data_IF_210330426752
#
_entry.id   IF_210330426752
#
_cell.length_a   1.000
_cell.length_b   1.000
_cell.length_c   1.000
_cell.angle_alpha   90.00
_cell.angle_beta   90.00
_cell.angle_gamma   90.00
#
_symmetry.space_group_name_H-M   'P 1'
#
loop_
_entity.id
_entity.type
_entity.pdbx_description
1 polymer ?
#
# COMPACT_ATOMS: atom_id res chain seq x y z
N UNK A 1 5.82 10.24 -21.97
CA UNK A 1 5.56 11.83 -21.60
C UNK A 1 4.31 12.44 -21.94
N UNK A 2 3.40 12.72 -20.73
CA UNK A 2 2.17 13.64 -20.77
C UNK A 2 2.56 14.83 -21.01
N UNK A 3 2.35 15.58 -21.64
CA UNK A 3 2.82 17.17 -22.12
C UNK A 3 2.39 18.42 -20.80
N UNK A 4 0.94 17.81 -20.22
CA UNK A 4 0.41 18.79 -19.64
C UNK A 4 0.47 18.17 -17.57
N UNK A 5 1.22 19.43 -16.82
CA UNK A 5 1.17 18.98 -15.58
C UNK A 5 -0.10 18.54 -14.75
N UNK A 6 -1.50 18.88 -15.63
CA UNK A 6 -2.60 18.90 -14.73
C UNK A 6 -3.04 17.45 -14.52
N UNK A 7 -2.72 16.36 -15.56
CA UNK A 7 -2.47 15.27 -16.17
C UNK A 7 -1.51 14.53 -15.65
N UNK A 8 -0.31 14.76 -15.22
CA UNK A 8 0.67 14.12 -14.65
C UNK A 8 0.74 14.44 -12.78
N UNK A 9 -0.20 15.46 -12.47
CA UNK A 9 -0.38 15.53 -10.91
C UNK A 9 -1.76 14.41 -10.69
N UNK A 10 -2.65 14.50 -11.71
CA UNK A 10 -3.47 12.95 -11.56
C UNK A 10 -3.16 11.70 -11.93
N UNK A 11 -2.04 11.68 -12.26
CA UNK A 11 -1.51 10.33 -12.72
C UNK A 11 -0.24 9.68 -11.85
N UNK A 12 0.24 10.67 -11.10
CA UNK A 12 1.32 10.54 -10.19
C UNK A 12 0.80 9.88 -8.83
N UNK A 13 1.58 8.66 -8.24
CA UNK A 13 1.40 8.38 -7.05
C UNK A 13 1.65 9.15 -6.07
N UNK A 14 2.95 9.95 -6.35
CA UNK A 14 3.60 10.90 -5.14
C UNK A 14 2.55 12.20 -4.48
N UNK A 15 2.55 12.34 -3.58
CA UNK A 15 1.25 13.38 -2.90
C UNK A 15 1.96 14.55 -2.87
N UNK A 16 3.31 14.48 -2.89
CA UNK A 16 3.81 15.61 -2.55
C UNK A 16 4.76 16.13 -3.76
N UNK A 17 4.31 17.26 -4.88
CA UNK A 17 4.87 17.68 -5.84
C UNK A 17 5.24 19.05 -5.36
N UNK A 18 6.71 19.14 -5.32
CA UNK A 18 7.72 20.50 -4.76
C UNK A 18 7.46 21.16 -5.86
N UNK A 19 6.77 22.52 -6.20
CA UNK A 19 7.02 23.44 -6.82
C UNK A 19 8.43 24.07 -6.86
N UNK A 20 9.39 24.37 -7.77
CA UNK A 20 10.11 25.11 -7.23
C UNK A 20 9.88 26.75 -7.68
N UNK A 21 10.44 27.46 -6.62
CA UNK A 21 9.79 28.88 -6.37
C UNK A 21 10.38 29.55 -7.04
N UNK A 22 10.50 29.84 -8.84
CA UNK A 22 11.49 30.32 -9.38
C UNK A 22 10.49 31.04 -10.89
N UNK A 23 9.15 30.58 -10.77
CA UNK A 23 8.27 30.73 -11.96
C UNK A 23 7.04 31.20 -11.60
N UNK A 24 6.81 32.34 -10.99
CA UNK A 24 5.78 33.35 -10.83
C UNK A 24 5.51 34.34 -11.40
N UNK A 25 5.61 34.22 -13.05
CA UNK A 25 6.22 35.51 -13.17
C UNK A 25 4.33 35.14 -14.38
N UNK A 26 3.34 35.54 -13.99
CA UNK A 26 2.28 35.49 -15.24
C UNK A 26 2.26 35.94 -16.14
N UNK A 27 1.94 35.38 -17.16
CA UNK A 27 1.29 36.14 -18.49
C UNK A 27 0.64 34.45 -19.04
N UNK A 28 0.24 33.41 -18.88
CA UNK A 28 -1.00 32.27 -19.40
C UNK A 28 -1.56 31.62 -18.88
N UNK A 29 -2.66 32.48 -19.14
CA UNK A 29 -4.04 31.89 -18.16
C UNK A 29 -3.91 30.57 -18.59
N UNK A 30 -2.94 29.27 -18.79
CA UNK A 30 -3.36 27.79 -19.33
C UNK A 30 -2.22 27.56 -18.62
N UNK A 31 -1.42 28.24 -17.78
CA UNK A 31 -0.04 27.32 -17.11
C UNK A 31 -0.62 26.57 -15.48
N UNK A 32 -0.08 25.31 -15.78
CA UNK A 32 -0.55 24.50 -14.62
C UNK A 32 0.05 25.10 -13.16
N UNK A 33 0.16 26.57 -12.66
CA UNK A 33 1.56 27.13 -11.49
C UNK A 33 -0.12 27.88 -11.46
N UNK A 34 -0.81 28.04 -11.98
CA UNK A 34 -2.04 29.17 -11.79
C UNK A 34 -3.00 28.61 -11.02
N UNK A 35 -2.99 27.25 -10.45
CA UNK A 35 -3.90 26.51 -9.60
C UNK A 35 -4.09 27.43 -7.92
N UNK A 36 -5.48 27.97 -7.46
CA UNK A 36 -4.89 28.13 -6.16
C UNK A 36 -4.95 27.44 -5.07
N UNK A 37 -4.25 27.55 -4.35
CA UNK A 37 -3.96 26.55 -3.18
C UNK A 37 -4.96 25.81 -2.54
N UNK A 38 -6.23 26.29 -2.40
CA UNK A 38 -7.47 25.46 -1.84
C UNK A 38 -7.60 24.53 -3.26
N UNK A 39 -7.40 24.44 -4.32
CA UNK A 39 -7.80 23.80 -5.46
C UNK A 39 -6.60 22.39 -5.12
N UNK A 40 -5.31 22.93 -5.11
CA UNK A 40 -4.17 22.13 -4.84
C UNK A 40 -4.57 21.46 -3.59
N UNK A 41 -5.10 21.70 -2.51
CA UNK A 41 -5.45 20.93 -1.29
C UNK A 41 -6.65 20.21 -1.81
N UNK A 42 -7.42 20.38 -2.42
CA UNK A 42 -8.82 19.15 -3.01
C UNK A 42 -8.10 18.55 -4.16
N UNK A 43 -7.57 18.80 -4.72
CA UNK A 43 -6.15 17.76 -5.35
C UNK A 43 -5.84 16.73 -4.24
N UNK A 44 -5.23 17.32 -3.51
CA UNK A 44 -4.24 16.22 -2.14
C UNK A 44 -4.90 15.57 -1.76
N UNK A 45 -6.66 15.63 -0.98
CA UNK A 45 -7.85 15.25 -0.50
C UNK A 45 -8.09 14.12 -1.87
N UNK A 46 -8.62 14.96 -2.77
CA UNK A 46 -9.15 13.38 -4.08
C UNK A 46 -8.22 12.61 -4.15
N UNK A 47 -6.62 12.71 -4.49
CA UNK A 47 -6.18 11.68 -4.75
C UNK A 47 -6.13 10.58 -3.31
N UNK A 48 -6.08 11.56 -2.36
CA UNK A 48 -5.62 10.14 -1.08
C UNK A 48 -6.36 9.70 -0.98
N UNK A 49 -8.02 10.07 -0.84
CA UNK A 49 -9.08 9.19 -1.23
C UNK A 49 -9.30 7.78 -2.26
N UNK A 50 -8.89 8.37 -3.69
CA UNK A 50 -8.10 7.62 -4.69
C UNK A 50 -7.83 6.33 -3.88
N UNK A 51 -6.68 6.78 -3.44
CA UNK A 51 -5.59 5.54 -3.35
C UNK A 51 -6.20 4.95 -1.93
N UNK A 52 -7.28 5.61 -1.10
CA UNK A 52 -8.09 4.95 -0.01
C UNK A 52 -8.65 3.68 -0.78
N UNK A 53 -9.47 3.96 -1.81
CA UNK A 53 -10.12 3.03 -2.79
C UNK A 53 -9.76 2.60 -3.41
N UNK A 54 -8.69 2.63 -3.78
CA UNK A 54 -7.44 1.76 -4.74
C UNK A 54 -7.03 0.64 -3.18
N UNK A 55 -6.91 0.99 -2.59
CA UNK A 55 -6.43 -0.12 -1.42
C UNK A 55 -7.31 -0.92 -1.18
N UNK A 56 -8.47 -0.61 -0.91
CA UNK A 56 -9.90 -1.32 -0.68
C UNK A 56 -10.18 -2.11 -1.31
N UNK A 57 -10.28 -2.08 -2.54
CA UNK A 57 -10.75 -2.68 -3.72
C UNK A 57 -9.23 -3.69 -3.98
N UNK A 58 -7.75 -3.56 -3.76
CA UNK A 58 -6.95 -4.54 -3.97
C UNK A 58 -6.92 -5.52 -2.65
N UNK A 59 -7.39 -5.30 -1.51
CA UNK A 59 -7.92 -6.37 -0.45
C UNK A 59 -8.62 -7.07 -0.53
N UNK A 60 -9.88 -6.80 -1.39
CA UNK A 60 -10.79 -7.37 -1.84
C UNK A 60 -10.50 -8.71 -3.00
N UNK A 61 -9.34 -8.43 -3.52
CA UNK A 61 -8.82 -8.74 -4.56
C UNK A 61 -8.63 -10.10 -4.15
N UNK A 62 -7.04 -9.68 -3.54
CA UNK A 62 -6.45 -10.45 -2.31
C UNK A 62 -7.56 -11.57 -1.74
N UNK A 63 -8.28 -10.70 -0.81
CA UNK A 63 -9.20 -12.41 -0.33
C UNK A 63 -9.92 -12.94 -0.80
N UNK A 64 -10.50 -12.52 -2.01
CA UNK A 64 -11.21 -13.72 -3.03
C UNK A 64 -9.72 -14.29 -3.93
N UNK A 65 -9.39 -13.77 -4.16
CA UNK A 65 -7.99 -14.86 -4.66
C UNK A 65 -7.55 -15.94 -3.69
N UNK A 66 -7.31 -15.41 -2.34
CA UNK A 66 -7.01 -16.50 -1.39
C UNK A 66 -8.18 -17.70 -0.95
N UNK A 67 -9.31 -17.29 -1.68
CA UNK A 67 -10.88 -18.14 -1.12
C UNK A 67 -10.28 -18.99 -2.75
N UNK A 68 -9.76 -18.94 -3.61
CA UNK A 68 -9.76 -19.80 -4.76
C UNK A 68 -8.40 -20.62 -4.52
N UNK A 69 -7.11 -19.81 -4.50
CA UNK A 69 -5.89 -20.22 -4.24
C UNK A 69 -5.44 -19.69 -3.24
N UNK A 70 -4.35 -20.96 -2.55
CA UNK A 70 -3.64 -19.94 -1.62
C UNK A 70 -2.74 -18.90 -1.92
N UNK A 71 -2.49 -17.72 -1.38
CA UNK A 71 -1.60 -16.54 -1.54
C UNK A 71 -0.26 -17.10 -1.54
N UNK A 72 0.16 -16.26 -2.88
CA UNK A 72 1.93 -16.52 -2.47
C UNK A 72 2.38 -15.46 -1.54
N UNK A 73 3.72 -15.34 -1.23
CA UNK A 73 4.62 -14.66 -0.03
C UNK A 73 4.39 -13.02 -0.57
N UNK A 74 4.15 -13.23 -1.55
CA UNK A 74 4.51 -11.25 -1.78
C UNK A 74 2.92 -10.63 -1.68
N UNK A 75 2.10 -11.26 -1.94
CA UNK A 75 0.57 -11.35 -1.91
C UNK A 75 0.20 -10.90 -0.81
N UNK A 76 0.75 -12.16 0.23
CA UNK A 76 0.72 -12.29 1.81
C UNK A 76 0.74 -11.06 2.35
N UNK A 77 2.00 -10.83 1.51
CA UNK A 77 2.71 -9.53 2.57
C UNK A 77 2.17 -8.08 1.87
N UNK A 78 1.70 -7.65 0.46
CA UNK A 78 0.91 -6.81 -0.08
C UNK A 78 -0.38 -7.02 0.60
N UNK A 79 -1.33 -8.19 1.38
CA UNK A 79 -2.37 -7.67 1.88
C UNK A 79 -2.14 -7.14 3.32
N UNK A 80 -1.15 -7.43 3.90
CA UNK A 80 -0.63 -7.08 5.33
C UNK A 80 -0.46 -5.52 5.02
N UNK A 81 0.74 -5.44 4.29
CA UNK A 81 0.94 -3.60 3.86
C UNK A 81 -0.57 -3.00 3.92
N UNK A 82 -1.25 -3.36 2.93
CA UNK A 82 -2.50 -2.68 2.66
C UNK A 82 -3.70 -2.36 3.82
N UNK A 83 -3.60 -3.47 4.78
CA UNK A 83 -4.39 -3.81 5.99
C UNK A 83 -3.54 -2.06 7.04
N UNK A 84 -2.88 -2.40 6.77
CA UNK A 84 -2.09 -1.54 8.08
C UNK A 84 -1.88 -0.27 7.15
N UNK A 85 -2.13 0.16 5.96
CA UNK A 85 -2.28 1.45 5.69
C UNK A 85 -3.67 1.75 6.01
N UNK A 86 -4.83 0.97 5.74
CA UNK A 86 -5.70 1.24 6.04
C UNK A 86 -6.29 1.64 7.44
N UNK A 87 -5.83 0.75 9.05
CA UNK A 87 -5.88 1.42 10.05
C UNK A 87 -5.32 2.51 10.51
N UNK A 88 -4.15 3.15 9.67
CA UNK A 88 -3.44 4.18 9.76
C UNK A 88 -4.28 5.35 9.28
N UNK A 89 -4.92 4.94 8.33
CA UNK A 89 -5.80 5.67 7.47
C UNK A 89 -7.19 6.68 8.21
N UNK A 90 -7.54 5.21 9.19
CA UNK A 90 -8.98 5.84 9.86
C UNK A 90 -8.52 5.49 11.50
N UNK A 91 -7.46 5.09 12.01
CA UNK A 91 -7.53 5.30 13.10
C UNK A 91 -5.62 5.60 13.44
N UNK A 92 -4.99 6.83 13.58
CA UNK A 92 -3.77 6.78 13.35
C UNK A 92 -3.02 6.34 15.18
N UNK A 93 -3.81 6.66 16.31
CA UNK A 93 -3.78 6.45 17.60
C UNK A 93 -2.57 5.23 17.68
N UNK A 94 -1.64 5.17 18.77
CA UNK A 94 -0.78 4.19 18.88
C UNK A 94 -1.49 3.42 20.07
N UNK A 95 -1.53 2.22 19.66
CA UNK A 95 -2.19 1.19 20.15
C UNK A 95 -3.55 0.50 20.15
N UNK A 96 -4.22 1.01 18.56
CA UNK A 96 -5.40 0.70 17.98
C UNK A 96 -5.01 -0.54 16.35
N UNK A 97 -3.66 0.31 15.57
CA UNK A 97 -3.10 -0.43 14.86
C UNK A 97 -2.68 -1.64 15.48
N UNK A 98 -2.52 -2.82 14.28
CA UNK A 98 -2.19 -3.92 14.85
C UNK A 98 -0.69 -3.89 14.49
N UNK A 99 0.40 -4.11 15.01
CA UNK A 99 1.30 -4.62 14.51
C UNK A 99 1.66 -5.45 14.04
N UNK A 100 2.56 -5.14 13.00
CA UNK A 100 3.06 -5.82 12.04
C UNK A 100 3.34 -7.38 11.98
N UNK A 101 4.18 -7.04 12.97
CA UNK A 101 4.50 -8.60 14.16
C UNK A 101 3.78 -9.53 14.20
N UNK A 102 2.34 -9.08 14.92
CA UNK A 102 1.06 -10.01 14.67
C UNK A 102 0.80 -10.78 13.90
N UNK A 103 0.54 -9.64 12.45
CA UNK A 103 0.46 -9.57 11.27
C UNK A 103 0.97 -10.96 10.81
N UNK A 104 0.38 -12.67 10.87
CA UNK A 104 1.17 -13.84 10.24
C UNK A 104 0.66 -14.17 8.76
N UNK A 105 2.15 -14.43 7.79
CA UNK A 105 1.96 -14.63 7.17
C UNK A 105 1.79 -16.34 6.85
N UNK A 106 0.97 -16.83 6.53
CA UNK A 106 0.30 -18.01 6.61
C UNK A 106 1.58 -18.97 6.25
N UNK A 107 2.79 -18.27 4.81
CA UNK A 107 3.67 -19.51 4.48
C UNK A 107 4.70 -19.85 5.34
N UNK A 108 4.81 -18.45 6.79
CA UNK A 108 5.68 -19.27 7.38
C UNK A 108 5.34 -20.34 8.60
N UNK A 109 3.95 -20.10 8.76
CA UNK A 109 3.91 -20.99 9.79
C UNK A 109 3.52 -22.35 9.18
N UNK A 110 3.52 -22.89 8.04
CA UNK A 110 3.63 -23.45 6.82
C UNK A 110 4.87 -24.30 6.84
N UNK A 111 5.92 -23.03 6.50
CA UNK A 111 7.13 -23.70 6.67
C UNK A 111 7.90 -23.99 7.82
N UNK A 112 7.35 -23.36 8.84
CA UNK A 112 8.13 -23.85 10.52
C UNK A 112 7.49 -25.32 10.72
N UNK A 113 5.78 -25.66 10.18
CA UNK A 113 5.60 -27.01 10.58
C UNK A 113 6.33 -28.01 9.36
N UNK A 114 7.02 -27.70 8.44
CA UNK A 114 7.44 -28.90 7.55
C UNK A 114 9.14 -28.73 8.45
N UNK A 115 9.77 -27.89 8.76
CA UNK A 115 11.01 -28.27 9.49
C UNK A 115 10.62 -28.87 10.50
N UNK A 116 9.42 -29.05 11.39
CA UNK A 116 9.18 -29.59 12.65
C UNK A 116 8.86 -30.82 12.44
N UNK A 117 8.01 -31.33 11.18
CA UNK A 117 8.44 -32.48 10.76
C UNK A 117 9.36 -33.37 10.02
N UNK A 118 10.41 -32.72 9.28
CA UNK A 118 11.64 -32.42 8.85
C UNK A 118 12.49 -33.34 10.24
N UNK A 119 12.06 -32.79 11.48
CA UNK A 119 13.07 -32.68 12.43
C UNK A 119 12.66 -33.88 13.09
N UNK A 120 11.62 -34.39 13.31
CA UNK A 120 10.81 -35.37 14.15
C UNK A 120 11.38 -36.50 13.18
N UNK A 121 11.38 -36.71 11.82
CA UNK A 121 11.65 -37.49 10.98
C UNK A 121 12.95 -38.11 11.14
N UNK A 122 14.14 -36.67 11.41
CA UNK A 122 15.36 -37.12 11.70
C UNK A 122 15.95 -37.75 13.19
N UNK A 123 14.75 -37.58 13.78
CA UNK A 123 14.71 -37.92 15.57
C UNK A 123 14.78 -39.40 15.40
N UNK A 124 13.54 -39.99 14.57
CA UNK A 124 13.22 -41.16 14.27
C UNK A 124 14.06 -42.11 13.94
N UNK A 125 14.70 -41.73 12.55
CA UNK A 125 15.99 -42.18 12.29
C UNK A 125 17.11 -42.33 13.25
N UNK A 126 17.48 -41.39 13.86
CA UNK A 126 18.45 -41.52 14.78
C UNK A 126 18.07 -42.68 15.77
N UNK A 127 17.19 -42.20 16.07
CA UNK A 127 16.82 -43.77 17.18
C UNK A 127 16.83 -45.23 17.24
N UNK A 128 16.75 -45.36 16.04
CA UNK A 128 17.04 -46.59 15.21
C UNK A 128 18.30 -47.18 14.50
#
# INVERSE_FOLDING_TARGET
MTSFATQAATASEDVNIVYINGVLKADNKNDPKDINFLERIRIQIDHYKNRVGHAEKRIEELLTLNSETNLDLQQEKELIDLDSFLEASIDNRTGRVVPDDLKYLSNNRQLSELLGKVDTLISEIKSK
#
